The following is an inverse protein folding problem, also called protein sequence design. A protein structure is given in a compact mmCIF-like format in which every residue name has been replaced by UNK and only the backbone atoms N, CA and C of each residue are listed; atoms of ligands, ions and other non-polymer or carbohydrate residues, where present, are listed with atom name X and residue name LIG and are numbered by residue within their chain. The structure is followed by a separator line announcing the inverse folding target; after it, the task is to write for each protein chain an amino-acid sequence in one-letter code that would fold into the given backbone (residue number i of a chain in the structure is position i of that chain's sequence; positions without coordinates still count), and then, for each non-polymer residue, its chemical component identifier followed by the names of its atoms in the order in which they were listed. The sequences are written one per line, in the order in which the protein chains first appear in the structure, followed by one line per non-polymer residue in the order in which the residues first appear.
data_IF_041720023516
#
_entry.id   IF_041720023516
#
_cell.length_a   1.000
_cell.length_b   1.000
_cell.length_c   1.000
_cell.angle_alpha   90.00
_cell.angle_beta   90.00
_cell.angle_gamma   90.00
#
_symmetry.space_group_name_H-M   'P 1'
#
loop_
_entity.id
_entity.type
_entity.pdbx_description
1 polymer ?
#
# COMPACT_ATOMS: atom_id res chain seq x y z
N UNK A 1 15.18 18.41 1.72
CA UNK A 1 14.90 16.63 2.86
C UNK A 1 14.70 17.11 3.99
N UNK A 2 12.97 16.42 4.37
CA UNK A 2 12.95 17.07 5.91
C UNK A 2 13.32 15.48 6.73
N UNK A 3 13.83 15.66 7.52
CA UNK A 3 13.76 14.59 9.02
C UNK A 3 12.84 14.37 9.79
N UNK A 4 12.06 13.29 10.09
CA UNK A 4 11.90 12.73 11.30
C UNK A 4 10.58 13.54 12.22
N UNK A 5 10.07 14.63 12.04
CA UNK A 5 8.70 15.41 12.22
C UNK A 5 7.71 14.67 11.80
N UNK A 6 7.20 13.89 12.30
CA UNK A 6 5.54 12.77 11.54
C UNK A 6 5.09 13.30 12.50
N UNK A 7 3.58 14.01 11.99
CA UNK A 7 2.57 14.45 12.82
C UNK A 7 1.68 13.28 13.55
N UNK A 8 0.79 13.59 13.95
CA UNK A 8 0.12 12.07 14.82
C UNK A 8 -0.80 11.69 14.05
N UNK A 9 -0.75 12.20 12.69
CA UNK A 9 -1.82 11.60 11.64
C UNK A 9 -0.39 11.26 10.93
N UNK A 10 0.90 10.53 10.72
CA UNK A 10 1.33 10.18 9.90
C UNK A 10 2.15 8.95 11.33
N UNK A 11 2.28 7.76 10.58
CA UNK A 11 3.09 6.60 11.00
C UNK A 11 3.63 5.62 9.90
N UNK A 12 4.95 5.21 10.21
CA UNK A 12 5.49 4.22 9.30
C UNK A 12 5.98 2.88 10.34
N UNK A 13 5.84 2.18 8.89
CA UNK A 13 5.86 0.76 9.89
C UNK A 13 6.88 -0.05 9.03
N UNK A 14 8.15 -0.91 9.79
CA UNK A 14 8.98 -0.96 9.42
C UNK A 14 9.12 -2.53 9.36
N UNK A 15 9.60 -3.60 8.91
CA UNK A 15 9.85 -4.92 8.90
C UNK A 15 11.45 -5.14 9.53
N UNK A 16 12.20 -5.61 10.58
CA UNK A 16 12.95 -5.71 10.91
C UNK A 16 13.65 -7.39 10.43
N UNK A 17 14.93 -7.30 9.95
CA UNK A 17 15.94 -9.03 10.27
C UNK A 17 17.47 -9.09 10.92
N UNK A 18 16.82 -8.93 12.27
CA UNK A 18 18.03 -8.40 13.21
C UNK A 18 18.04 -7.50 13.38
N UNK A 19 19.18 -6.62 13.55
CA UNK A 19 18.69 -4.74 13.58
C UNK A 19 18.83 -4.23 12.32
N UNK A 20 18.94 -4.66 11.46
CA UNK A 20 18.51 -3.95 9.73
C UNK A 20 16.93 -4.11 9.66
N UNK A 21 16.63 -2.68 9.22
CA UNK A 21 15.35 -2.21 8.27
C UNK A 21 15.53 -3.32 6.95
N UNK A 22 14.48 -4.00 6.78
CA UNK A 22 14.41 -4.89 5.15
C UNK A 22 13.13 -4.19 4.69
N UNK A 23 12.51 -3.93 4.98
CA UNK A 23 10.70 -3.02 4.51
C UNK A 23 10.32 -1.65 5.19
N UNK A 24 9.91 -1.04 4.58
CA UNK A 24 9.60 -0.08 5.05
C UNK A 24 7.98 0.82 4.23
N UNK A 25 6.48 0.61 4.69
CA UNK A 25 5.48 1.62 3.76
C UNK A 25 4.70 2.44 5.31
N UNK A 26 4.64 3.57 5.14
CA UNK A 26 4.09 4.81 5.67
C UNK A 26 2.40 4.64 5.66
N UNK A 27 1.71 5.06 6.70
CA UNK A 27 0.74 5.50 6.36
C UNK A 27 0.18 7.11 6.94
N UNK A 28 -0.94 7.64 6.36
CA UNK A 28 -1.01 8.93 6.49
C UNK A 28 -2.52 9.50 6.48
N UNK A 29 -3.02 10.59 7.31
CA UNK A 29 -4.21 11.23 6.74
C UNK A 29 -4.34 11.53 5.45
N UNK A 30 -5.27 11.39 5.11
CA UNK A 30 -5.65 11.96 3.15
C UNK A 30 -7.05 12.62 3.17
N UNK A 31 -6.44 14.21 3.55
CA UNK A 31 -8.61 14.50 3.54
C UNK A 31 -9.08 14.85 1.96
N UNK A 32 -7.83 15.03 1.01
CA UNK A 32 -7.77 15.24 0.00
C UNK A 32 -9.59 14.14 -0.36
N UNK A 33 -9.37 13.34 -0.08
CA UNK A 33 -10.71 12.18 -0.39
C UNK A 33 -11.98 12.52 0.48
N UNK A 34 -11.42 12.25 1.29
CA UNK A 34 -12.74 12.20 2.53
C UNK A 34 -12.20 12.88 3.77
N UNK A 35 -12.94 13.37 4.92
CA UNK A 35 -12.36 13.64 6.19
C UNK A 35 -11.71 13.20 7.08
N UNK A 36 -12.48 11.79 6.99
CA UNK A 36 -12.09 10.47 7.79
C UNK A 36 -11.27 9.63 7.06
N UNK A 37 -10.39 9.99 6.15
CA UNK A 37 -9.47 8.90 5.17
C UNK A 37 -8.38 9.09 5.54
N UNK A 38 -7.35 7.64 5.46
CA UNK A 38 -6.08 7.49 5.52
C UNK A 38 -5.64 7.09 4.43
N UNK A 39 -4.34 7.11 3.78
CA UNK A 39 -3.40 6.59 2.89
C UNK A 39 -2.94 5.78 3.61
N UNK A 40 -2.90 3.84 3.02
CA UNK A 40 -1.68 3.44 3.50
C UNK A 40 -0.91 2.74 2.35
N UNK A 41 -0.26 2.00 2.56
CA UNK A 41 1.05 1.57 1.46
C UNK A 41 1.65 2.69 0.62
N UNK A 42 2.00 4.12 1.19
CA UNK A 42 2.37 5.40 0.84
C UNK A 42 4.48 4.86 0.86
N UNK A 43 5.19 5.04 -0.13
CA UNK A 43 6.68 5.18 -0.51
C UNK A 43 6.76 3.48 0.29
N UNK A 44 5.95 2.12 -0.80
CA UNK A 44 7.07 0.83 -0.01
C UNK A 44 8.08 0.73 -0.77
N UNK A 45 9.28 0.22 0.37
CA UNK A 45 10.51 -0.44 -0.06
C UNK A 45 10.79 -1.60 0.43
N UNK A 46 11.15 -2.31 0.13
CA UNK A 46 12.11 -3.61 0.09
C UNK A 46 13.33 -3.80 0.05
N UNK A 47 14.13 -4.04 0.65
CA UNK A 47 15.33 -4.40 0.19
C UNK A 47 15.43 -5.60 -0.64
N UNK A 48 16.43 -5.53 -1.87
CA UNK A 48 16.81 -6.42 -2.93
C UNK A 48 16.19 -7.99 -2.84
N UNK A 49 17.70 -8.31 -1.95
CA UNK A 49 17.88 -9.68 -1.50
C UNK A 49 16.65 -10.09 -0.23
N UNK A 50 15.17 -9.22 0.12
CA UNK A 50 14.15 -10.02 0.96
C UNK A 50 13.27 -9.73 -0.05
N UNK A 51 13.14 -9.67 -1.10
CA UNK A 51 12.07 -9.59 -2.04
C UNK A 51 11.37 -10.13 -2.12
N UNK A 52 9.61 -11.15 -1.84
CA UNK A 52 9.36 -11.84 -2.81
C UNK A 52 9.00 -12.80 -0.92
N UNK A 53 9.96 -12.73 0.11
CA UNK A 53 10.47 -13.58 0.88
C UNK A 53 9.14 -13.31 2.29
N UNK A 54 8.37 -12.81 2.43
CA UNK A 54 7.34 -12.58 3.43
C UNK A 54 6.19 -13.75 3.66
N UNK A 55 6.55 -15.17 3.39
CA UNK A 55 5.99 -16.37 3.51
C UNK A 55 6.87 -17.86 2.97
N UNK A 56 6.65 -18.98 3.85
CA UNK A 56 7.50 -19.85 3.26
C UNK A 56 8.15 -20.00 2.10
N UNK A 57 7.50 -20.35 1.12
CA UNK A 57 7.70 -20.00 -0.24
C UNK A 57 8.27 -18.89 -0.81
N UNK A 58 9.03 -18.80 -1.46
CA UNK A 58 9.87 -17.44 -2.15
C UNK A 58 9.29 -17.38 -3.40
N UNK A 59 8.29 -16.09 -3.39
CA UNK A 59 7.81 -15.74 -5.00
C UNK A 59 7.89 -14.28 -5.30
N UNK A 60 8.27 -13.92 -6.29
CA UNK A 60 8.15 -12.66 -6.59
C UNK A 60 6.65 -12.22 -7.81
N UNK A 61 5.94 -13.15 -8.05
CA UNK A 61 4.59 -13.21 -8.73
C UNK A 61 3.81 -12.65 -7.59
N UNK A 62 3.60 -12.87 -6.44
CA UNK A 62 2.49 -13.10 -5.51
C UNK A 62 2.63 -11.90 -4.60
N UNK A 63 1.84 -10.76 -4.45
CA UNK A 63 1.54 -9.57 -3.60
C UNK A 63 1.65 -9.98 -2.35
N UNK A 64 1.21 -11.40 -2.04
CA UNK A 64 1.25 -11.96 -0.35
C UNK A 64 2.72 -12.35 -0.21
N UNK A 65 3.42 -12.41 -0.98
CA UNK A 65 4.93 -12.62 -0.56
C UNK A 65 5.42 -11.21 -0.41
N UNK A 66 5.41 -10.21 -0.52
CA UNK A 66 6.28 -8.65 0.01
C UNK A 66 5.46 -8.31 1.20
N UNK A 67 6.17 -8.13 2.00
CA UNK A 67 6.30 -7.25 3.27
C UNK A 67 5.64 -6.41 3.49
N UNK A 68 5.26 -5.25 2.21
CA UNK A 68 4.13 -4.27 2.80
C UNK A 68 2.85 -5.09 2.67
N UNK A 69 2.57 -5.51 1.90
CA UNK A 69 1.11 -6.20 1.84
C UNK A 69 1.10 -7.40 2.87
N UNK A 70 2.23 -8.45 3.24
CA UNK A 70 1.65 -9.46 3.91
C UNK A 70 1.92 -8.55 5.43
N UNK A 71 3.01 -8.44 6.44
CA UNK A 71 3.52 -8.05 7.48
C UNK A 71 3.07 -6.51 8.04
N UNK A 72 3.19 -5.11 6.82
CA UNK A 72 2.87 -3.83 6.83
C UNK A 72 1.80 -3.62 7.07
N UNK A 73 0.64 -3.99 5.75
CA UNK A 73 -0.41 -3.57 5.57
C UNK A 73 -1.46 -4.00 7.11
N UNK A 74 -1.59 -5.37 6.87
CA UNK A 74 -2.03 -5.16 8.64
C UNK A 74 -2.27 -4.32 9.45
N UNK A 75 -1.17 -3.88 9.91
CA UNK A 75 -0.91 -2.97 10.68
C UNK A 75 -1.00 -1.47 10.77
N UNK A 76 -0.89 -1.29 9.14
CA UNK A 76 -1.26 0.20 8.96
C UNK A 76 -2.73 0.07 9.09
N UNK A 77 -3.75 -1.22 8.44
CA UNK A 77 -4.97 -0.66 8.84
C UNK A 77 -5.69 -0.40 10.06
N UNK A 78 -4.85 -1.17 10.68
CA UNK A 78 -5.07 -1.09 12.38
C UNK A 78 -4.98 0.09 12.67
N UNK A 79 -3.75 0.54 12.78
CA UNK A 79 -3.38 2.19 13.02
C UNK A 79 -4.32 3.08 12.38
N UNK A 80 -4.62 3.39 11.35
CA UNK A 80 -5.98 4.14 10.74
C UNK A 80 -7.16 3.79 11.11
N UNK A 81 -7.28 2.85 11.72
CA UNK A 81 -8.79 2.27 12.71
C UNK A 81 -8.85 3.06 13.86
N UNK A 82 -7.77 2.94 14.67
CA UNK A 82 -7.47 3.70 15.57
C UNK A 82 -7.65 5.25 15.57
N UNK A 83 -7.22 5.76 14.46
CA UNK A 83 -7.14 7.19 14.35
C UNK A 83 -8.79 7.41 14.05
N UNK A 84 -9.65 7.03 13.86
CA UNK A 84 -11.34 6.64 13.54
C UNK A 84 -11.05 6.92 11.89
N UNK A 85 -10.56 6.22 11.16
CA UNK A 85 -10.34 5.99 9.87
C UNK A 85 -12.00 5.51 8.93
N UNK A 86 -13.01 6.56 8.90
CA UNK A 86 -14.23 5.48 8.10
C UNK A 86 -13.66 5.42 6.88
N UNK A 87 -12.75 5.44 6.03
CA UNK A 87 -12.19 5.16 4.88
C UNK A 87 -10.59 5.06 5.07
N UNK A 88 -10.01 3.78 4.02
CA UNK A 88 -8.61 3.57 3.92
C UNK A 88 -8.26 3.40 2.76
N UNK A 89 -7.23 3.81 1.41
CA UNK A 89 -7.21 4.04 0.44
C UNK A 89 -5.66 3.17 0.47
N UNK A 90 -5.03 3.03 -0.94
CA UNK A 90 -4.17 3.13 -1.33
C UNK A 90 -3.86 3.56 -3.28
N UNK A 91 -2.72 3.95 -3.16
CA UNK A 91 -2.57 4.68 -4.60
C UNK A 91 -1.90 3.92 -5.53
N UNK A 92 -2.17 4.04 -6.75
CA UNK A 92 -0.67 3.55 -7.82
C UNK A 92 -0.29 4.41 -8.39
N UNK A 93 0.28 4.53 -9.01
CA UNK A 93 1.17 5.56 -9.95
C UNK A 93 0.26 5.14 -11.71
N UNK A 94 -0.11 6.05 -12.26
CA UNK A 94 -1.17 5.97 -13.51
C UNK A 94 0.35 5.85 -14.59
N UNK A 95 -0.20 5.29 -15.80
CA UNK A 95 0.68 4.92 -16.84
C UNK A 95 1.36 6.13 -17.37
N UNK A 96 1.35 6.84 -17.18
CA UNK A 96 1.57 8.51 -17.42
C UNK A 96 2.76 8.92 -17.12
N UNK A 97 3.25 7.79 -16.06
CA UNK A 97 4.33 8.56 -14.78
C UNK A 97 5.41 6.79 -14.90
N UNK A 98 5.54 6.53 -16.08
CA UNK A 98 5.74 4.70 -15.85
C UNK A 98 7.81 5.00 -16.13
N UNK A 99 7.98 4.14 -14.72
CA UNK A 99 9.15 3.53 -15.05
C UNK A 99 8.42 1.93 -15.54
N UNK A 100 9.22 1.45 -16.66
CA UNK A 100 8.49 0.32 -17.05
C UNK A 100 9.15 -0.53 -16.87
N UNK A 101 8.90 -0.75 -15.64
CA UNK A 101 9.74 -2.24 -15.10
C UNK A 101 9.29 -1.75 -13.27
N UNK A 102 9.19 -1.20 -13.05
CA UNK A 102 8.88 -0.89 -11.13
C UNK A 102 7.82 -1.49 -10.73
N UNK A 103 8.09 -1.78 -9.64
CA UNK A 103 7.33 -2.27 -8.35
C UNK A 103 5.98 -1.39 -8.34
N UNK A 104 5.73 -0.18 -8.71
CA UNK A 104 4.11 0.33 -9.04
C UNK A 104 3.55 -0.03 -10.12
N UNK A 105 4.44 -0.17 -10.88
CA UNK A 105 3.93 -0.14 -12.72
C UNK A 105 3.26 -1.87 -12.67
N UNK A 106 3.92 -2.42 -11.58
CA UNK A 106 3.72 -3.82 -11.75
C UNK A 106 2.47 -4.07 -10.73
N UNK A 107 2.02 -2.86 -9.80
CA UNK A 107 0.68 -3.30 -9.05
C UNK A 107 -0.66 -2.39 -9.55
N UNK A 108 0.53 -1.48 -10.53
CA UNK A 108 -0.51 -0.77 -11.44
C UNK A 108 -1.26 -1.38 -12.52
N UNK A 109 -0.76 -2.08 -13.11
CA UNK A 109 -0.78 -3.40 -14.49
C UNK A 109 -2.00 -4.72 -13.74
N UNK A 110 -1.49 -4.78 -12.58
CA UNK A 110 -2.29 -6.16 -11.48
C UNK A 110 -3.33 -5.51 -11.26
N UNK A 111 -3.34 -3.74 -10.70
CA UNK A 111 -4.51 -3.54 -10.51
C UNK A 111 -5.54 -3.41 -11.59
N UNK A 112 -5.15 -2.43 -12.13
CA UNK A 112 -6.25 -2.32 -13.74
C UNK A 112 -6.70 -3.77 -14.24
N UNK A 113 -5.90 -4.54 -14.61
CA UNK A 113 -6.15 -5.79 -15.89
C UNK A 113 -6.27 -7.26 -14.50
N UNK A 114 -6.60 -6.93 -13.01
CA UNK A 114 -7.47 -8.03 -12.41
C UNK A 114 -8.23 -7.69 -11.14
N UNK A 115 -8.10 -6.36 -10.84
CA UNK A 115 -9.08 -6.11 -9.52
C UNK A 115 -10.43 -5.57 -10.29
N UNK A 116 -10.63 -4.62 -11.26
CA UNK A 116 -12.56 -4.25 -11.88
C UNK A 116 -12.85 -5.64 -12.28
N UNK A 117 -13.62 -6.53 -11.21
CA UNK A 117 -14.32 -7.70 -10.92
C UNK A 117 -13.69 -8.84 -10.89
N UNK A 118 -12.29 -9.24 -10.31
CA UNK A 118 -12.50 -10.72 -10.03
C UNK A 118 -12.81 -11.28 -8.25
N UNK A 119 -12.72 -11.99 -7.88
CA UNK A 119 -13.53 -12.77 -7.30
C UNK A 119 -13.03 -12.49 -5.48
N UNK A 120 -11.97 -11.48 -5.66
CA UNK A 120 -11.56 -11.50 -4.37
C UNK A 120 -11.87 -9.60 -4.08
N UNK A 121 -12.84 -8.91 -3.75
CA UNK A 121 -13.24 -8.03 -3.08
C UNK A 121 -12.16 -7.31 -1.56
N UNK A 122 -10.76 -6.89 -2.04
CA UNK A 122 -9.84 -6.80 -1.26
C UNK A 122 -9.83 -5.14 -1.80
N UNK A 123 -9.94 -5.17 -2.80
CA UNK A 123 -10.12 -3.71 -3.15
C UNK A 123 -10.60 -3.18 -4.04
N UNK A 124 -11.45 -1.91 -3.72
CA UNK A 124 -12.13 -1.49 -5.01
C UNK A 124 -11.64 -0.12 -6.21
N UNK A 125 -11.57 -0.07 -7.11
CA UNK A 125 -11.35 0.92 -7.75
C UNK A 125 -12.05 2.17 -7.34
N UNK A 126 -11.89 3.44 -6.78
CA UNK A 126 -12.72 4.11 -6.37
C UNK A 126 -12.39 5.36 -7.56
N UNK A 127 -11.50 5.96 -8.29
CA UNK A 127 -11.06 6.97 -8.81
C UNK A 127 -10.20 6.79 -10.03
N UNK A 128 -10.17 7.02 -11.03
CA UNK A 128 -9.39 6.51 -12.04
C UNK A 128 -8.10 7.47 -12.22
N UNK A 129 -7.09 7.59 -12.53
CA UNK A 129 -5.53 8.73 -13.29
C UNK A 129 -6.40 10.35 -12.32
N UNK A 130 -6.35 9.96 -11.09
CA UNK A 130 -6.71 11.29 -10.11
C UNK A 130 -5.26 12.11 -10.19
N UNK A 131 -5.40 13.40 -9.91
CA UNK A 131 -4.06 14.16 -9.84
C UNK A 131 -3.60 13.98 -8.50
N UNK A 132 -2.71 13.35 -8.01
CA UNK A 132 -2.25 13.09 -6.45
C UNK A 132 -1.06 13.37 -6.54
N UNK A 133 -0.45 14.90 -5.55
CA UNK A 133 0.68 15.67 -5.19
C UNK A 133 1.31 15.67 -6.52
N UNK A 134 0.69 16.37 -7.43
CA UNK A 134 1.30 16.32 -9.32
C UNK A 134 1.51 15.26 -9.86
N UNK A 135 0.65 13.74 -9.90
CA UNK A 135 0.78 12.84 -10.14
C UNK A 135 -0.24 12.40 -10.61
N UNK A 136 -0.85 11.35 -11.70
CA UNK A 136 -1.66 11.08 -12.01
C UNK A 136 -1.55 9.80 -11.11
N UNK A 137 -2.94 9.04 -10.19
CA UNK A 137 -2.67 7.89 -10.17
C UNK A 137 -4.29 7.46 -9.68
N UNK A 138 -4.35 6.13 -9.56
CA UNK A 138 -5.62 5.31 -9.52
C UNK A 138 -5.35 5.19 -7.99
N UNK A 139 -7.24 5.58 -7.18
CA UNK A 139 -7.31 5.60 -5.79
C UNK A 139 -8.07 4.17 -5.86
N UNK A 140 -7.52 3.26 -4.91
CA UNK A 140 -8.08 1.97 -4.33
C UNK A 140 -8.87 2.50 -2.84
N UNK A 141 -10.19 2.03 -2.82
CA UNK A 141 -10.65 1.55 -1.50
C UNK A 141 -9.80 -0.05 -1.13
N UNK A 142 -9.39 0.19 0.46
CA UNK A 142 -8.85 -1.43 0.75
C UNK A 142 -10.43 -1.71 2.05
N UNK A 143 -10.91 -3.15 1.53
CA UNK A 143 -11.58 -3.49 1.94
C UNK A 143 -11.90 -5.11 3.19
N UNK A 144 -10.04 -5.08 3.29
CA UNK A 144 -9.53 -6.17 4.30
C UNK A 144 -8.61 -5.48 4.76
N UNK A 145 -8.70 -6.38 6.02
CA UNK A 145 -7.45 -5.94 7.07
C UNK A 145 -5.73 -6.77 6.76
N UNK A 146 -6.37 -7.94 6.10
CA UNK A 146 -5.56 -8.98 5.48
C UNK A 146 -5.53 -9.53 4.16
N UNK A 147 -4.60 -8.89 3.01
CA UNK A 147 -4.72 -9.50 1.72
C UNK A 147 -4.64 -10.72 1.63
N UNK A 148 -3.82 -11.72 2.71
CA UNK A 148 -2.99 -13.45 2.43
C UNK A 148 -4.15 -14.00 2.92
N UNK A 149 -5.24 -14.00 4.14
CA UNK A 149 -6.61 -13.92 4.39
C UNK A 149 -8.00 -13.56 4.70
N UNK A 150 -7.92 -12.32 3.72
CA UNK A 150 -9.06 -11.96 3.67
C UNK A 150 -10.24 -11.33 4.33
N UNK A 151 -9.11 -11.15 6.02
CA UNK A 151 -9.78 -10.88 7.06
C UNK A 151 -10.23 -9.56 6.84
N UNK A 152 -11.50 -9.52 6.88
CA UNK A 152 -12.05 -7.70 7.56
C UNK A 152 -11.85 -6.51 8.66
#
# INVERSE_FOLDING_TARGET
MKFGKWGDLEQWHMVYHGDKIISISGSHYYPHFHKDCYRIMYRMATLKAYRGMASEKISLRKMQHNFCFRAIMPAQVDWCLTKGATEIIATTNSPDNIDYGGTMHKVHNHGRRRRPNTKSDNMTLIQKDADVYNTKQDIWRVNVRDFATGKK
#
